data_IF_259584901196
#
_entry.id   IF_259584901196
#
_cell.length_a   1.000
_cell.length_b   1.000
_cell.length_c   1.000
_cell.angle_alpha   90.00
_cell.angle_beta   90.00
_cell.angle_gamma   90.00
#
_symmetry.space_group_name_H-M   'P 1'
#
loop_
_entity.id
_entity.type
_entity.pdbx_description
1 polymer ?
#
# COMPACT_ATOMS: atom_id res chain seq x y z
N UNK A 1 22.26 11.68 9.00
CA UNK A 1 21.11 10.62 8.49
C UNK A 1 20.75 9.90 9.70
N UNK A 2 19.35 9.78 9.83
CA UNK A 2 18.21 9.08 10.80
C UNK A 2 18.44 7.64 10.28
N UNK A 3 19.00 6.77 11.73
CA UNK A 3 18.68 4.92 12.04
C UNK A 3 17.76 4.63 11.17
N UNK A 4 16.22 5.52 11.59
CA UNK A 4 15.20 4.84 11.75
C UNK A 4 15.00 4.83 9.69
N UNK A 5 14.98 6.19 9.28
CA UNK A 5 15.23 6.32 8.01
C UNK A 5 16.15 5.34 7.11
N UNK A 6 17.18 4.99 7.70
CA UNK A 6 18.07 3.71 6.75
C UNK A 6 17.62 2.29 7.02
N UNK A 7 16.72 1.88 8.00
CA UNK A 7 16.11 0.46 7.69
C UNK A 7 15.07 0.53 7.19
N UNK A 8 14.14 1.53 7.23
CA UNK A 8 13.05 1.68 6.46
C UNK A 8 12.84 1.42 4.80
N UNK A 9 14.75 2.06 4.17
CA UNK A 9 15.30 1.85 3.39
C UNK A 9 15.27 0.89 3.02
N UNK A 10 15.94 -0.21 3.70
CA UNK A 10 17.14 -1.01 3.77
C UNK A 10 15.54 -2.33 3.72
N UNK A 11 14.27 -2.29 4.04
CA UNK A 11 13.40 -3.13 4.49
C UNK A 11 12.27 -2.91 2.70
N UNK A 12 12.06 -1.93 2.65
CA UNK A 12 11.41 -1.70 1.30
C UNK A 12 11.87 -0.95 0.53
N UNK A 13 13.13 -0.66 0.28
CA UNK A 13 13.35 -0.61 -1.36
C UNK A 13 13.78 -1.70 -2.43
N UNK A 14 13.40 -2.73 -1.97
CA UNK A 14 13.00 -3.97 -3.36
C UNK A 14 11.85 -3.93 -3.72
N UNK A 15 10.54 -3.08 -3.18
CA UNK A 15 9.37 -3.55 -3.23
C UNK A 15 8.68 -2.82 -4.70
N UNK A 16 8.12 -3.59 -5.54
CA UNK A 16 7.63 -3.42 -7.00
C UNK A 16 6.80 -1.45 -6.85
N UNK A 17 6.47 -0.92 -7.51
CA UNK A 17 6.25 0.52 -7.45
C UNK A 17 4.50 -0.08 -8.32
N UNK A 18 3.64 0.23 -7.25
CA UNK A 18 2.55 0.66 -7.99
C UNK A 18 1.98 0.23 -9.04
N UNK A 19 1.25 -0.32 -9.90
CA UNK A 19 0.28 0.10 -11.31
C UNK A 19 -0.53 1.22 -11.01
N UNK A 20 -0.37 2.26 -12.05
CA UNK A 20 -1.01 3.28 -12.30
C UNK A 20 -2.71 2.45 -12.30
N UNK A 21 -3.07 1.49 -12.65
CA UNK A 21 -4.51 0.90 -12.98
C UNK A 21 -4.98 -0.72 -12.19
N UNK A 22 -5.80 -0.60 -11.76
CA UNK A 22 -5.90 -2.18 -11.36
C UNK A 22 -6.08 -3.12 -12.40
N UNK A 23 -5.01 -4.06 -12.15
CA UNK A 23 -4.56 -4.98 -13.27
C UNK A 23 -5.82 -5.86 -13.35
N UNK A 24 -6.76 -5.85 -14.30
CA UNK A 24 -8.30 -6.66 -14.04
C UNK A 24 -7.94 -8.26 -14.58
N UNK A 25 -7.17 -8.63 -15.02
CA UNK A 25 -6.64 -9.87 -15.39
C UNK A 25 -5.58 -10.32 -14.66
N UNK A 26 -5.26 -9.81 -12.73
CA UNK A 26 -4.56 -10.39 -11.66
C UNK A 26 -5.11 -11.84 -11.39
N UNK A 27 -6.28 -12.49 -11.85
CA UNK A 27 -6.66 -13.80 -11.71
C UNK A 27 -5.83 -14.84 -12.75
N UNK A 28 -5.40 -14.29 -13.52
CA UNK A 28 -5.42 -14.98 -14.84
C UNK A 28 -3.98 -15.00 -15.33
N UNK A 29 -3.55 -13.89 -14.55
CA UNK A 29 -1.81 -13.49 -15.18
C UNK A 29 -1.58 -12.53 -13.45
N UNK A 30 -0.79 -13.13 -12.93
CA UNK A 30 -0.29 -12.79 -12.07
C UNK A 30 1.15 -12.20 -11.74
N UNK A 31 1.78 -11.59 -13.24
CA UNK A 31 3.33 -11.35 -13.13
C UNK A 31 2.57 -9.92 -13.64
N UNK A 32 3.08 -8.72 -13.23
CA UNK A 32 3.47 -7.26 -13.82
C UNK A 32 4.80 -6.89 -13.56
N UNK A 33 4.95 -6.53 -15.06
CA UNK A 33 6.50 -5.57 -15.51
C UNK A 33 6.55 -4.34 -14.63
N UNK A 34 7.25 -4.35 -13.73
CA UNK A 34 7.86 -3.08 -12.81
C UNK A 34 9.02 -2.75 -14.01
N UNK A 35 8.88 -1.54 -14.34
CA UNK A 35 9.60 -0.18 -15.18
C UNK A 35 10.88 0.02 -14.30
N UNK A 36 10.99 0.33 -13.07
CA UNK A 36 11.46 1.07 -12.38
C UNK A 36 12.97 0.12 -11.91
N UNK A 37 12.82 -1.19 -11.71
CA UNK A 37 13.35 -2.59 -11.88
C UNK A 37 13.68 -3.79 -12.48
N UNK A 38 13.20 -2.88 -13.65
CA UNK A 38 13.29 -3.94 -14.90
C UNK A 38 12.78 -5.67 -14.78
N UNK A 39 12.14 -5.90 -14.10
CA UNK A 39 11.63 -7.13 -13.87
C UNK A 39 10.27 -7.40 -13.36
N UNK A 40 9.59 -8.83 -13.82
CA UNK A 40 8.67 -9.07 -13.42
C UNK A 40 8.29 -9.00 -12.03
N UNK A 41 6.83 -9.27 -11.21
CA UNK A 41 6.66 -9.13 -10.03
C UNK A 41 5.76 -9.81 -9.97
N UNK A 42 5.26 -11.15 -9.22
CA UNK A 42 3.68 -11.54 -8.78
C UNK A 42 2.92 -10.69 -8.03
N UNK A 43 1.61 -10.42 -8.40
CA UNK A 43 0.83 -9.61 -7.31
C UNK A 43 -0.38 -10.94 -7.43
N UNK A 44 -1.35 -10.48 -6.12
CA UNK A 44 -3.04 -11.38 -6.24
C UNK A 44 -3.80 -9.89 -5.48
N UNK A 45 -5.08 -10.60 -6.40
CA UNK A 45 -6.21 -9.91 -5.27
C UNK A 45 -6.18 -9.53 -4.18
N UNK A 46 -6.33 -8.06 -3.22
CA UNK A 46 -6.50 -8.02 -1.82
C UNK A 46 -7.82 -6.99 -1.70
N UNK A 47 -8.57 -7.58 -2.35
CA UNK A 47 -10.15 -6.28 -1.84
C UNK A 47 -10.59 -7.00 -1.35
N UNK A 48 -10.71 -8.01 -0.75
CA UNK A 48 -11.40 -8.73 0.10
C UNK A 48 -11.15 -8.30 1.94
N UNK A 49 -9.82 -7.74 1.85
CA UNK A 49 -9.35 -7.60 3.10
C UNK A 49 -10.05 -6.18 3.28
N UNK A 50 -10.51 -5.79 5.35
CA UNK A 50 -11.25 -5.20 5.61
C UNK A 50 -11.19 -3.92 4.74
N UNK A 51 -11.21 -3.42 3.82
CA UNK A 51 -10.51 -1.69 3.11
C UNK A 51 -11.63 -0.92 3.81
N UNK A 52 -12.84 -1.27 4.14
CA UNK A 52 -14.04 -0.93 4.80
C UNK A 52 -13.32 0.16 6.44
N UNK A 53 -12.49 -0.53 6.73
CA UNK A 53 -11.75 0.04 8.17
C UNK A 53 -10.87 0.61 8.08
N UNK A 54 -9.71 0.05 6.80
CA UNK A 54 -8.51 0.15 7.19
C UNK A 54 -7.79 0.71 5.51
N UNK A 55 -8.81 1.47 5.09
CA UNK A 55 -8.51 2.17 3.67
C UNK A 55 -9.49 2.73 3.19
N UNK A 56 -10.93 3.22 3.73
CA UNK A 56 -11.60 3.64 4.04
C UNK A 56 -11.78 5.04 2.35
N UNK A 57 -12.15 4.20 1.40
CA UNK A 57 -12.20 5.15 -0.14
C UNK A 57 -11.72 3.82 -0.78
N UNK A 58 -11.43 3.03 -0.70
CA UNK A 58 -10.66 1.83 -1.54
C UNK A 58 -11.84 1.34 -1.83
N UNK A 59 -11.48 0.92 -3.55
CA UNK A 59 -12.57 -0.28 -4.17
C UNK A 59 -11.79 -1.84 -4.31
N UNK A 60 -10.50 -1.66 -5.04
CA UNK A 60 -9.67 -2.72 -5.59
C UNK A 60 -8.26 -2.48 -4.53
N UNK A 61 -7.93 -3.77 -4.36
CA UNK A 61 -6.47 -3.58 -4.21
C UNK A 61 -6.05 -4.83 -4.45
N UNK A 62 -4.66 -4.86 -4.48
CA UNK A 62 -3.41 -5.82 -4.84
C UNK A 62 -2.35 -5.71 -3.75
N UNK A 63 -1.79 -7.23 -3.94
CA UNK A 63 -0.57 -7.24 -2.93
C UNK A 63 0.51 -8.02 -3.44
N UNK A 64 1.88 -7.07 -3.59
CA UNK A 64 2.81 -8.49 -4.22
C UNK A 64 2.70 -9.52 -3.47
N UNK A 65 3.06 -10.79 -4.29
CA UNK A 65 3.51 -12.28 -3.26
C UNK A 65 5.11 -12.16 -3.46
N UNK A 66 6.29 -12.85 -2.70
CA UNK A 66 7.02 -12.55 -1.83
C UNK A 66 7.96 -13.94 -3.33
N UNK A 67 8.86 -13.62 -3.51
CA UNK A 67 9.64 -14.87 -4.09
C UNK A 67 9.79 -15.61 -3.24
N UNK A 68 9.89 -17.19 -4.03
CA UNK A 68 9.82 -18.07 -2.86
C UNK A 68 11.32 -18.24 -2.10
N UNK A 69 12.41 -17.66 -2.24
CA UNK A 69 13.27 -17.42 -1.57
C UNK A 69 13.60 -16.18 -1.05
N UNK A 70 12.98 -15.30 -1.10
CA UNK A 70 13.18 -13.84 -0.25
C UNK A 70 13.35 -13.95 1.09
N UNK A 71 14.18 -13.41 1.62
CA UNK A 71 14.97 -13.06 3.21
C UNK A 71 13.87 -11.86 3.41
N UNK A 72 13.17 -11.15 2.39
CA UNK A 72 12.04 -9.94 2.93
C UNK A 72 10.75 -10.81 3.24
N UNK A 73 10.42 -9.72 4.50
CA UNK A 73 8.85 -10.79 5.08
C UNK A 73 7.83 -9.54 4.34
N UNK A 74 8.38 -7.65 3.61
CA UNK A 74 7.71 -7.24 3.07
C UNK A 74 6.89 -7.36 1.98
N UNK A 75 5.79 -6.74 1.67
CA UNK A 75 5.02 -7.25 0.50
C UNK A 75 4.63 -5.15 0.08
N UNK A 76 4.29 -5.33 -0.96
CA UNK A 76 3.91 -4.19 -1.40
C UNK A 76 2.11 -3.95 -1.54
N UNK A 77 1.28 -3.91 -0.81
CA UNK A 77 0.02 -2.94 -0.89
C UNK A 77 -0.53 -1.71 -1.67
N UNK A 78 -1.10 -1.85 -2.72
CA UNK A 78 -1.78 -0.97 -3.91
C UNK A 78 -2.91 -1.43 -3.89
N UNK A 79 -3.57 -0.14 -3.87
CA UNK A 79 -5.11 0.55 -3.49
C UNK A 79 -5.64 1.47 -4.26
N UNK A 80 -7.32 1.00 -5.04
CA UNK A 80 -7.51 1.70 -6.37
C UNK A 80 -8.72 2.37 -5.80
N UNK A 81 -9.00 3.07 -6.67
CA UNK A 81 -10.91 4.13 -6.49
C UNK A 81 -11.43 2.89 -7.38
N UNK A 82 -12.77 3.66 -7.10
CA UNK A 82 -14.08 2.83 -7.96
C UNK A 82 -13.70 3.07 -9.71
N UNK A 83 -12.73 3.69 -9.95
CA UNK A 83 -12.15 3.90 -11.33
C UNK A 83 -11.33 3.14 -11.89
N UNK A 84 -10.34 2.64 -11.06
CA UNK A 84 -9.44 1.45 -11.31
C UNK A 84 -8.40 2.43 -10.88
N UNK A 85 -8.43 3.13 -10.46
CA UNK A 85 -6.90 4.88 -10.50
C UNK A 85 -6.37 4.11 -8.92
N UNK A 86 -5.14 4.22 -9.56
CA UNK A 86 -4.17 4.24 -8.02
C UNK A 86 -4.49 4.86 -6.96
N UNK A 87 -4.72 5.20 -5.74
CA UNK A 87 -5.19 6.11 -4.62
C UNK A 87 -3.81 6.46 -4.25
N UNK A 88 -3.09 7.57 -4.72
CA UNK A 88 -1.46 7.74 -4.55
C UNK A 88 -1.71 8.79 -3.13
N UNK A 89 -2.62 9.16 -2.72
CA UNK A 89 -2.80 9.64 -1.36
C UNK A 89 -4.11 9.96 -0.75
N UNK A 90 -4.23 10.20 0.81
CA UNK A 90 -5.67 10.02 1.55
C UNK A 90 -6.01 8.75 2.18
N UNK A 91 -7.16 8.59 3.04
CA UNK A 91 -7.27 7.42 3.51
C UNK A 91 -7.40 6.27 3.07
N UNK A 92 -7.44 5.64 1.48
CA UNK A 92 -7.66 5.19 0.89
C UNK A 92 -6.29 4.65 0.08
N UNK A 93 -5.40 4.93 0.47
CA UNK A 93 -4.15 4.67 -0.57
C UNK A 93 -3.65 3.55 0.60
N UNK A 94 -3.03 2.79 -0.12
CA UNK A 94 -2.44 1.79 -0.37
C UNK A 94 -0.77 1.88 0.62
N UNK A 95 -0.34 1.27 1.20
CA UNK A 95 1.04 1.11 2.50
C UNK A 95 1.40 0.33 2.33
N UNK A 96 2.76 0.03 1.46
CA UNK A 96 4.03 -1.40 1.95
C UNK A 96 3.73 -1.55 3.53
N UNK A 97 3.68 -3.16 3.38
CA UNK A 97 3.66 -3.91 4.73
C UNK A 97 5.06 -4.49 5.12
N UNK A 98 5.50 -4.32 6.17
CA UNK A 98 6.87 -4.55 6.60
C UNK A 98 6.57 -6.76 6.21
N UNK A 99 5.35 -6.78 6.94
CA UNK A 99 4.89 -8.71 7.11
C UNK A 99 4.16 -8.56 5.89
N UNK A 100 4.33 -9.53 5.19
CA UNK A 100 2.90 -10.07 4.24
C UNK A 100 2.18 -10.98 5.27
N UNK A 101 0.48 -10.35 5.23
CA UNK A 101 -0.20 -11.80 6.15
C UNK A 101 0.13 -12.88 5.78
N UNK A 102 0.52 -13.61 4.32
CA UNK A 102 0.98 -14.78 3.91
C UNK A 102 1.73 -15.01 4.45
N UNK A 103 2.80 -14.32 5.22
CA UNK A 103 3.75 -15.07 6.01
C UNK A 103 3.48 -15.29 7.63
N UNK A 104 2.67 -14.39 8.06
CA UNK A 104 2.11 -14.24 9.19
C UNK A 104 0.87 -13.00 9.52
N UNK A 105 -0.45 -13.67 9.63
CA UNK A 105 -0.92 -12.76 9.87
C UNK A 105 -1.16 -11.70 11.68
N UNK A 106 -0.57 -12.72 11.96
CA UNK A 106 -0.56 -12.44 13.82
C UNK A 106 0.52 -10.78 13.44
N UNK A 107 1.56 -11.42 12.93
CA UNK A 107 2.95 -10.57 12.88
C UNK A 107 2.67 -9.13 11.97
N UNK A 108 1.64 -9.47 10.80
CA UNK A 108 1.35 -8.32 10.09
C UNK A 108 0.39 -7.61 11.17
N UNK A 109 -0.57 -8.29 11.58
CA UNK A 109 -1.55 -7.12 12.59
C UNK A 109 -0.81 -6.71 13.59
N UNK A 110 0.38 -6.90 14.24
CA UNK A 110 0.92 -6.11 15.21
C UNK A 110 1.82 -4.73 14.59
N UNK A 111 2.37 -5.19 13.56
CA UNK A 111 4.25 -4.53 13.08
C UNK A 111 2.93 -3.44 11.98
N UNK A 112 2.06 -3.85 10.88
CA UNK A 112 1.65 -3.08 9.90
C UNK A 112 0.31 -2.64 10.19
N UNK A 113 -0.85 -3.45 11.41
CA UNK A 113 -2.62 -2.70 11.33
C UNK A 113 -2.31 -2.14 12.68
N UNK A 114 -1.45 -2.29 13.91
CA UNK A 114 -1.66 -2.14 15.44
C UNK A 114 -1.11 -0.63 14.94
N UNK A 115 -0.27 -0.04 14.51
CA UNK A 115 0.11 1.56 14.52
C UNK A 115 -0.97 2.35 13.68
N UNK A 116 -1.85 1.54 12.99
CA UNK A 116 -2.91 2.31 12.30
C UNK A 116 -3.94 2.74 13.40
N UNK A 117 -4.24 1.75 14.06
CA UNK A 117 -5.19 1.53 15.40
C UNK A 117 -4.94 2.43 16.28
N UNK A 118 -3.40 2.83 16.59
CA UNK A 118 -3.09 3.62 17.48
C UNK A 118 -2.87 4.70 16.93
N UNK A 119 -2.77 5.24 15.82
CA UNK A 119 -3.33 6.59 15.20
C UNK A 119 -4.95 6.69 15.24
N UNK A 120 -6.01 5.92 15.94
CA UNK A 120 -7.17 6.10 15.84
C UNK A 120 -8.01 5.87 14.03
N UNK A 121 -6.56 5.80 13.15
CA UNK A 121 -7.22 5.83 12.11
C UNK A 121 -6.74 6.96 11.32
N UNK A 122 -5.85 7.99 11.53
CA UNK A 122 -5.40 9.32 11.44
C UNK A 122 -4.20 8.89 10.51
N UNK A 123 -5.09 8.71 9.10
CA UNK A 123 -3.97 8.39 7.99
C UNK A 123 -2.88 9.40 7.63
N UNK A 124 -3.10 10.54 7.95
CA UNK A 124 -2.04 11.83 7.63
C UNK A 124 -0.91 11.60 8.64
N UNK A 125 -0.70 10.87 9.99
CA UNK A 125 0.22 10.39 10.92
C UNK A 125 0.74 8.97 10.53
N UNK A 126 -0.40 8.29 10.01
CA UNK A 126 0.33 6.60 9.53
C UNK A 126 1.14 7.31 8.37
N UNK A 127 0.51 7.25 7.29
CA UNK A 127 1.27 7.69 5.78
C UNK A 127 2.52 8.38 6.21
N UNK A 128 2.59 9.68 7.24
CA UNK A 128 3.93 10.08 7.48
C UNK A 128 4.95 9.42 7.43
N UNK A 129 4.75 8.13 7.97
CA UNK A 129 6.15 7.02 8.47
C UNK A 129 5.76 5.77 7.32
N UNK A 130 4.92 6.04 6.62
CA UNK A 130 4.42 4.62 5.90
C UNK A 130 3.52 5.11 4.52
N UNK A 131 4.41 5.94 3.59
CA UNK A 131 3.64 6.48 2.57
C UNK A 131 3.55 5.60 1.70
N UNK A 132 2.02 6.11 0.90
CA UNK A 132 2.01 5.09 -0.59
C UNK A 132 3.04 5.30 -1.30
N UNK A 133 2.91 3.98 -2.20
CA UNK A 133 4.04 4.43 -3.35
C UNK A 133 3.04 4.72 -4.42
N UNK A 134 3.55 5.54 -5.23
CA UNK A 134 3.38 6.53 -6.58
C UNK A 134 4.76 6.18 -7.12
N UNK A 135 5.82 5.05 -7.24
CA UNK A 135 7.03 4.74 -8.02
C UNK A 135 6.58 5.19 -9.04
N UNK A 136 5.58 4.61 -10.10
CA UNK A 136 5.30 4.82 -11.44
C UNK A 136 5.05 6.26 -11.69
N UNK A 137 4.71 7.06 -11.36
CA UNK A 137 4.85 8.54 -11.24
C UNK A 137 3.12 8.79 -12.03
N UNK A 138 2.11 7.81 -11.61
CA UNK A 138 1.07 8.35 -11.73
C UNK A 138 0.32 9.45 -11.58
N UNK A 139 -1.01 9.78 -11.96
CA UNK A 139 -2.13 11.30 -11.74
C UNK A 139 -2.09 10.98 -10.10
N UNK A 140 -2.35 12.33 -9.40
CA UNK A 140 -2.52 12.10 -8.37
C UNK A 140 -4.25 12.48 -7.98
N UNK A 141 -3.96 11.18 -7.15
CA UNK A 141 -5.96 10.70 -6.55
C UNK A 141 -5.26 10.42 -4.99
N UNK A 142 -6.89 10.96 -4.41
CA UNK A 142 -8.00 11.75 -4.89
C UNK A 142 -7.28 13.28 -5.46
N UNK A 143 -8.29 14.17 -5.87
CA UNK A 143 -7.69 15.88 -6.19
C UNK A 143 -7.82 16.54 -4.98
N UNK A 144 -6.58 17.58 -4.48
CA UNK A 144 -6.25 18.12 -4.16
C UNK A 144 -7.86 18.28 -2.73
N UNK A 145 -9.35 19.18 -3.28
CA UNK A 145 -10.22 19.02 -2.43
C UNK A 145 -10.86 17.90 -1.95
N UNK A 146 -11.03 16.91 -2.25
CA UNK A 146 -11.43 15.58 -1.48
C UNK A 146 -10.13 15.53 -0.81
N UNK A 147 -9.05 15.65 -1.43
CA UNK A 147 -8.01 14.98 -0.13
C UNK A 147 -7.81 16.12 0.99
N UNK A 148 -8.00 17.13 1.48
CA UNK A 148 -8.11 18.34 2.20
C UNK A 148 -9.18 17.96 3.06
N UNK A 149 -10.85 17.49 2.82
CA UNK A 149 -11.71 16.82 3.48
C UNK A 149 -11.57 15.63 4.20
N UNK A 150 -10.61 15.10 3.77
CA UNK A 150 -9.90 13.79 4.48
C UNK A 150 -9.50 14.46 5.55
N UNK A 151 -8.48 14.81 5.01
CA UNK A 151 -7.26 15.50 6.14
C UNK A 151 -8.37 16.75 7.23
N UNK A 152 -9.13 17.07 6.86
CA UNK A 152 -9.66 18.01 8.12
C UNK A 152 -10.80 17.03 8.92
N UNK A 153 -12.04 15.81 8.33
CA UNK A 153 -12.08 15.13 9.34
C UNK A 153 -11.36 13.85 10.09
N UNK A 154 -10.00 14.09 10.10
CA UNK A 154 -9.03 13.39 10.76
C UNK A 154 -8.54 13.94 11.99
N UNK A 155 -8.67 15.23 11.89
CA UNK A 155 -8.42 16.33 13.24
C UNK A 155 -9.59 16.15 14.13
N UNK A 156 -10.69 15.59 14.05
CA UNK A 156 -11.92 15.61 15.26
C UNK A 156 -11.31 13.61 15.81
N UNK A 157 -9.87 13.42 15.99
CA UNK A 157 -9.82 12.32 16.84
C UNK A 157 -8.71 12.15 17.43
#
# INVERSE_FOLDING_TARGET
MDCHHTLQKAFLSSLPACPCHYPSGIFYEDKLWDKNQDQHFRWRDASGERLDVYKPGAEYCIRSLLPHNSISLAAQHCCYDKNRRLITRGSGAGNPNFVSPDVSVDLHDKVDILPWRLCKGDFTRYNRVRPPNNGNNCETNPKDEEFILQVEAVKFF
#
